data_IF_159902567632
#
_entry.id   IF_159902567632
#
_cell.length_a   1.000
_cell.length_b   1.000
_cell.length_c   1.000
_cell.angle_alpha   90.00
_cell.angle_beta   90.00
_cell.angle_gamma   90.00
#
_symmetry.space_group_name_H-M   'P 1'
#
loop_
_entity.id
_entity.type
_entity.pdbx_description
1 polymer ?
#
# COMPACT_ATOMS: atom_id res chain seq x y z
N UNK A 1 -18.22 -31.36 -6.58
CA UNK A 1 -17.99 -31.51 -5.21
C UNK A 1 -18.03 -29.45 -5.53
N UNK A 2 -19.49 -29.02 -4.19
CA UNK A 2 -19.07 -27.74 -4.54
C UNK A 2 -17.69 -27.06 -3.95
N UNK A 3 -17.17 -26.23 -4.62
CA UNK A 3 -15.91 -25.50 -4.39
C UNK A 3 -15.81 -24.69 -3.30
N UNK A 4 -14.80 -24.82 -2.30
CA UNK A 4 -14.38 -24.02 -1.46
C UNK A 4 -14.16 -22.53 -1.36
N UNK A 5 -14.73 -21.29 -1.06
CA UNK A 5 -14.17 -20.16 -0.91
C UNK A 5 -12.65 -19.88 -0.04
N UNK A 6 -12.10 -19.96 -0.50
CA UNK A 6 -10.09 -19.59 0.30
C UNK A 6 -9.83 -18.78 0.35
N UNK A 7 -9.56 -17.67 1.49
CA UNK A 7 -8.84 -15.92 1.84
C UNK A 7 -7.88 -16.53 2.35
N UNK A 8 -6.64 -15.48 2.14
CA UNK A 8 -5.46 -15.80 2.12
C UNK A 8 -4.98 -14.52 3.03
N UNK A 9 -4.27 -14.52 3.77
CA UNK A 9 -3.77 -13.09 4.44
C UNK A 9 -2.37 -13.26 3.46
N UNK A 10 -1.25 -12.48 2.83
CA UNK A 10 0.04 -12.40 2.31
C UNK A 10 0.84 -11.38 2.81
N UNK A 11 1.84 -11.42 2.52
CA UNK A 11 3.10 -10.61 2.62
C UNK A 11 4.30 -10.85 1.66
N UNK A 12 4.96 -9.56 0.78
CA UNK A 12 5.53 -9.66 0.32
C UNK A 12 6.10 -8.50 -0.46
N UNK A 13 7.60 -8.65 -0.50
CA UNK A 13 8.53 -7.77 -1.18
C UNK A 13 7.74 -7.27 -2.68
N UNK A 14 7.49 -5.51 -2.83
CA UNK A 14 7.37 -5.67 -4.18
C UNK A 14 8.14 -5.18 -5.21
N UNK A 15 9.47 -5.08 -4.86
CA UNK A 15 10.56 -4.89 -5.00
C UNK A 15 10.84 -5.27 -6.44
N UNK A 16 10.67 -7.11 -5.95
CA UNK A 16 10.79 -8.03 -7.79
C UNK A 16 9.83 -8.07 -8.11
N UNK A 17 8.73 -7.41 -7.92
CA UNK A 17 7.40 -7.29 -8.98
C UNK A 17 6.86 -6.03 -9.85
N UNK A 18 6.44 -6.12 -11.04
CA UNK A 18 5.41 -5.36 -11.49
C UNK A 18 3.88 -5.17 -10.60
N UNK A 19 4.40 -4.42 -9.66
CA UNK A 19 2.60 -4.80 -8.80
C UNK A 19 2.14 -5.92 -8.88
N UNK A 20 0.93 -5.61 -8.07
CA UNK A 20 -0.16 -6.47 -8.23
C UNK A 20 -0.83 -7.57 -8.95
N UNK A 21 -1.24 -6.79 -9.99
CA UNK A 21 -2.02 -7.45 -10.74
C UNK A 21 -1.23 -8.02 -12.32
N UNK A 22 -1.66 -9.48 -12.46
CA UNK A 22 -1.18 -9.90 -13.86
C UNK A 22 -0.80 -9.29 -15.06
N UNK A 23 0.16 -9.19 -15.45
CA UNK A 23 0.54 -8.60 -16.73
C UNK A 23 1.03 -9.97 -17.61
N UNK A 24 1.32 -9.34 -19.39
CA UNK A 24 1.91 -10.51 -20.17
C UNK A 24 3.25 -10.55 -20.36
N UNK A 25 3.78 -9.50 -20.02
CA UNK A 25 5.18 -9.28 -19.83
C UNK A 25 6.38 -8.69 -18.73
N UNK A 26 5.53 -8.92 -17.60
CA UNK A 26 6.31 -8.60 -16.69
C UNK A 26 5.67 -9.47 -15.28
N UNK A 27 6.43 -10.02 -14.78
CA UNK A 27 6.54 -10.89 -13.57
C UNK A 27 5.61 -9.82 -12.37
N UNK A 28 4.45 -10.46 -12.05
CA UNK A 28 2.97 -9.87 -10.77
C UNK A 28 3.26 -10.56 -9.69
N UNK A 29 2.96 -10.22 -8.68
CA UNK A 29 2.47 -10.85 -7.06
C UNK A 29 1.72 -12.08 -7.79
N UNK A 30 -0.04 -11.16 -8.38
CA UNK A 30 -1.12 -12.50 -8.50
C UNK A 30 -0.29 -13.41 -9.91
N UNK A 31 0.38 -13.34 -10.53
CA UNK A 31 1.07 -14.56 -11.44
C UNK A 31 1.96 -15.84 -10.66
N UNK A 32 2.96 -15.28 -9.84
CA UNK A 32 3.48 -16.14 -8.89
C UNK A 32 2.53 -17.29 -7.95
N UNK A 33 1.55 -16.36 -7.70
CA UNK A 33 0.70 -16.71 -6.26
C UNK A 33 -0.69 -17.77 -7.41
N UNK A 34 -1.33 -17.39 -8.46
CA UNK A 34 -1.86 -18.03 -9.44
C UNK A 34 -1.19 -19.72 -10.07
N UNK A 35 0.18 -19.13 -10.36
CA UNK A 35 0.69 -20.81 -10.52
C UNK A 35 0.95 -21.53 -9.29
N UNK A 36 1.44 -21.28 -8.56
CA UNK A 36 1.31 -21.81 -6.82
C UNK A 36 0.46 -22.68 -6.83
N UNK A 37 -1.35 -22.22 -7.30
CA UNK A 37 -2.35 -22.06 -7.21
C UNK A 37 -2.58 -23.11 -8.05
N UNK A 38 -2.21 -23.33 -8.98
CA UNK A 38 -2.56 -24.17 -9.99
C UNK A 38 -1.57 -25.57 -10.32
N UNK A 39 -0.19 -25.14 -9.36
CA UNK A 39 -0.04 -26.54 -9.29
C UNK A 39 -0.17 -27.49 -8.34
N UNK A 40 -1.02 -26.83 -7.47
CA UNK A 40 -1.99 -27.32 -6.06
C UNK A 40 -3.48 -27.96 -6.35
N UNK A 41 -4.24 -27.52 -7.41
CA UNK A 41 -5.48 -27.57 -7.01
C UNK A 41 -5.63 -27.25 -8.71
N UNK A 42 -4.98 -27.87 -9.57
CA UNK A 42 -5.56 -27.64 -11.16
C UNK A 42 -6.87 -27.79 -11.49
N UNK A 43 -7.18 -27.32 -12.25
CA UNK A 43 -8.60 -26.81 -13.09
C UNK A 43 -9.07 -27.79 -13.26
N UNK A 44 -10.22 -28.46 -12.84
CA UNK A 44 -11.21 -29.23 -13.79
C UNK A 44 -11.23 -29.48 -15.18
N UNK A 45 -11.17 -30.57 -15.70
CA UNK A 45 -11.63 -30.32 -17.35
C UNK A 45 -12.44 -29.82 -17.76
N UNK A 46 -12.76 -29.18 -18.80
CA UNK A 46 -13.49 -28.33 -19.18
C UNK A 46 -13.80 -26.64 -18.41
N UNK A 47 -13.46 -26.84 -17.38
CA UNK A 47 -13.27 -25.75 -17.09
C UNK A 47 -12.44 -24.37 -17.40
N UNK A 48 -13.20 -23.91 -18.18
CA UNK A 48 -12.21 -22.37 -19.02
C UNK A 48 -11.21 -21.71 -18.04
N UNK A 49 -9.86 -21.71 -17.93
CA UNK A 49 -9.04 -21.00 -17.05
C UNK A 49 -9.40 -19.54 -17.44
N UNK A 50 -9.59 -18.92 -16.26
CA UNK A 50 -9.63 -17.73 -16.03
C UNK A 50 -8.35 -16.92 -16.25
N UNK A 51 -7.98 -16.21 -16.68
CA UNK A 51 -6.86 -15.38 -16.73
C UNK A 51 -5.92 -14.90 -15.33
N UNK A 52 -7.09 -15.16 -14.57
CA UNK A 52 -6.31 -15.13 -12.71
C UNK A 52 -7.88 -15.56 -11.79
N UNK A 53 -7.20 -16.74 -11.30
CA UNK A 53 -7.52 -17.07 -10.12
C UNK A 53 -8.31 -15.99 -8.86
N UNK A 54 -6.98 -15.48 -8.50
CA UNK A 54 -6.75 -14.88 -7.29
C UNK A 54 -7.53 -13.66 -7.50
N UNK A 55 -8.45 -12.63 -6.28
CA UNK A 55 -8.67 -11.32 -6.70
C UNK A 55 -8.29 -10.76 -5.29
N UNK A 56 -7.58 -9.82 -5.68
CA UNK A 56 -6.96 -9.03 -4.00
C UNK A 56 -8.32 -7.86 -3.09
N UNK A 57 -7.85 -7.61 -2.39
CA UNK A 57 -8.86 -6.36 -1.64
C UNK A 57 -8.52 -5.16 -2.11
N UNK A 58 -6.98 -5.10 -2.80
CA UNK A 58 -6.56 -3.74 -3.61
C UNK A 58 -5.53 -4.47 -4.14
N UNK A 59 -5.42 -3.54 -5.73
CA UNK A 59 -4.15 -3.80 -6.05
C UNK A 59 -2.68 -3.20 -5.86
N UNK A 60 -1.68 -3.18 -5.85
CA UNK A 60 -0.77 -2.63 -5.55
C UNK A 60 0.21 -1.90 -7.10
N UNK A 61 1.18 -0.98 -6.82
CA UNK A 61 1.48 -0.37 -7.84
C UNK A 61 2.56 -1.30 -7.79
N UNK A 62 3.66 -1.11 -9.14
CA UNK A 62 5.22 -1.48 -9.19
C UNK A 62 6.25 -1.00 -8.08
N UNK A 63 6.61 -1.96 -7.31
CA UNK A 63 7.66 -1.96 -6.00
C UNK A 63 6.66 -1.41 -4.69
N UNK A 64 5.93 -1.73 -4.91
CA UNK A 64 5.03 -1.14 -3.81
C UNK A 64 4.95 -3.01 -2.58
N UNK A 65 5.21 -2.71 -1.34
CA UNK A 65 5.09 -3.74 -0.57
C UNK A 65 3.71 -4.10 0.30
N UNK A 66 3.34 -5.44 0.46
CA UNK A 66 2.79 -5.49 1.37
C UNK A 66 2.53 -6.43 2.59
N UNK A 67 2.55 -6.24 3.84
CA UNK A 67 2.93 -6.63 5.07
C UNK A 67 1.48 -7.78 5.31
N UNK A 68 -0.02 -7.00 5.23
CA UNK A 68 -1.11 -8.18 5.18
C UNK A 68 -2.07 -7.90 4.04
N UNK A 69 -1.84 -8.26 2.97
CA UNK A 69 -2.68 -8.42 1.65
C UNK A 69 -3.71 -9.33 1.65
N UNK A 70 -5.06 -8.95 1.41
CA UNK A 70 -5.69 -10.02 1.70
C UNK A 70 -6.62 -10.32 0.04
N UNK A 71 -6.53 -11.67 -0.19
CA UNK A 71 -6.74 -12.31 -1.51
C UNK A 71 -8.26 -13.68 -1.19
N UNK A 72 -9.11 -14.26 -2.43
CA UNK A 72 -9.37 -15.11 -2.59
C UNK A 72 -9.51 -15.76 -3.67
N UNK A 73 -9.83 -16.81 -3.36
CA UNK A 73 -10.24 -17.79 -4.79
C UNK A 73 -10.76 -18.88 -3.96
N UNK A 74 -11.60 -19.37 -5.45
CA UNK A 74 -12.40 -21.12 -5.41
C UNK A 74 -11.27 -22.05 -5.59
N UNK A 75 -11.27 -23.08 -4.33
CA UNK A 75 -10.65 -24.19 -4.33
C UNK A 75 -11.48 -25.28 -4.90
N UNK A 76 -10.77 -26.47 -5.66
CA UNK A 76 -12.09 -27.22 -6.30
C UNK A 76 -10.74 -28.39 -5.79
N UNK A 77 -10.18 -28.78 -5.01
CA UNK A 77 -9.44 -29.99 -4.44
C UNK A 77 -9.80 -29.99 -3.14
N UNK A 78 -9.12 -31.09 -2.68
CA UNK A 78 -9.49 -31.98 -1.16
C UNK A 78 -8.73 -31.01 -0.04
N UNK A 79 -7.97 -29.95 -0.48
CA UNK A 79 -6.90 -29.42 0.50
C UNK A 79 -7.66 -28.54 1.74
N UNK A 80 -7.31 -29.16 2.92
CA UNK A 80 -8.08 -27.99 3.98
C UNK A 80 -7.95 -26.62 4.06
N UNK A 81 -8.89 -25.80 4.57
CA UNK A 81 -8.35 -24.02 4.19
C UNK A 81 -7.63 -23.62 5.04
N UNK A 82 -6.97 -24.70 6.31
CA UNK A 82 -5.79 -23.98 7.17
C UNK A 82 -4.11 -24.37 6.69
N UNK A 83 -4.32 -25.55 5.56
CA UNK A 83 -3.20 -26.07 4.87
C UNK A 83 -2.83 -25.11 4.08
N UNK A 84 -3.53 -24.80 3.04
CA UNK A 84 -3.12 -23.72 2.12
C UNK A 84 -1.56 -23.13 2.59
N UNK A 85 -1.95 -22.08 3.35
CA UNK A 85 -0.48 -21.01 3.61
C UNK A 85 0.43 -22.26 3.94
N UNK A 86 1.15 -23.58 4.56
CA UNK A 86 1.99 -24.03 4.42
C UNK A 86 2.29 -24.13 2.76
N UNK A 87 0.75 -25.17 2.41
CA UNK A 87 1.50 -25.76 0.93
C UNK A 87 1.88 -24.49 0.08
N UNK A 88 1.33 -23.42 -0.20
CA UNK A 88 2.09 -22.27 -0.93
C UNK A 88 3.25 -21.68 -0.94
N UNK A 89 3.52 -21.95 0.38
CA UNK A 89 5.07 -21.21 0.87
C UNK A 89 5.89 -22.57 0.63
N UNK A 90 5.65 -23.22 0.09
CA UNK A 90 6.72 -24.43 -0.38
C UNK A 90 6.57 -24.49 -1.90
N UNK A 91 6.11 -23.35 -2.46
CA UNK A 91 6.14 -23.11 -3.72
C UNK A 91 6.49 -21.38 -4.67
N UNK A 92 6.07 -20.65 -3.48
CA UNK A 92 5.97 -19.06 -3.24
C UNK A 92 7.74 -18.53 -3.40
N UNK A 93 8.25 -18.03 -4.31
CA UNK A 93 9.40 -17.08 -3.97
C UNK A 93 9.53 -16.75 -3.05
N UNK A 94 10.56 -16.28 -2.44
CA UNK A 94 11.18 -15.70 -0.94
C UNK A 94 10.63 -14.42 -1.15
N UNK A 95 10.40 -14.17 -1.79
CA UNK A 95 9.66 -12.21 -1.50
C UNK A 95 8.25 -12.48 -1.23
N UNK A 96 7.61 -13.98 -2.01
CA UNK A 96 5.89 -13.62 -1.29
C UNK A 96 5.76 -15.28 0.13
N UNK A 97 4.87 -14.54 0.97
CA UNK A 97 4.92 -15.78 2.18
C UNK A 97 3.44 -15.37 2.30
N UNK A 98 2.16 -16.50 2.75
CA UNK A 98 1.14 -16.78 3.11
C UNK A 98 1.15 -16.82 4.39
N UNK A 99 0.94 -16.07 5.30
CA UNK A 99 0.59 -15.95 6.67
C UNK A 99 -0.16 -16.55 7.29
N UNK A 100 -1.60 -16.83 6.85
CA UNK A 100 -2.65 -17.68 7.33
C UNK A 100 -3.25 -17.91 5.78
N UNK A 101 -4.25 -18.91 5.70
CA UNK A 101 -5.98 -19.21 5.03
C UNK A 101 -6.56 -19.48 5.99
N UNK A 102 -7.70 -19.38 5.71
CA UNK A 102 -9.43 -19.50 5.89
C UNK A 102 -10.03 -19.77 5.05
N UNK A 103 -11.24 -20.90 5.15
CA UNK A 103 -12.44 -20.91 4.84
C UNK A 103 -13.70 -19.56 5.13
N UNK A 104 -14.41 -19.31 3.92
CA UNK A 104 -14.73 -17.99 4.07
C UNK A 104 -16.20 -18.49 3.10
N UNK A 105 -17.04 -17.47 3.65
CA UNK A 105 -18.40 -17.79 2.95
C UNK A 105 -18.10 -17.57 0.97
N UNK A 106 -19.31 -17.84 0.64
CA UNK A 106 -19.41 -18.56 -0.78
C UNK A 106 -19.44 -17.23 -1.46
N UNK A 107 -20.18 -16.27 -0.96
CA UNK A 107 -20.72 -14.68 -1.27
C UNK A 107 -19.52 -13.79 -0.37
N UNK A 108 -19.01 -14.03 0.40
CA UNK A 108 -17.40 -13.42 1.01
C UNK A 108 -16.66 -13.05 -0.34
N UNK A 109 -16.40 -11.53 -0.60
CA UNK A 109 -15.15 -10.86 -1.26
C UNK A 109 -13.81 -10.20 -1.07
N UNK A 110 -13.02 -10.38 -1.51
CA UNK A 110 -12.01 -10.10 -0.62
C UNK A 110 -11.67 -8.17 -1.22
N UNK A 111 -12.10 -8.16 -1.65
CA UNK A 111 -12.16 -6.53 -2.33
C UNK A 111 -13.78 -5.73 -1.90
N UNK A 112 -14.90 -6.47 -2.19
CA UNK A 112 -16.37 -5.98 -1.05
C UNK A 112 -16.45 -5.91 -0.06
N UNK A 113 -16.07 -7.40 0.40
CA UNK A 113 -16.48 -7.29 1.96
C UNK A 113 -15.46 -6.55 2.85
N UNK A 114 -14.49 -5.91 2.52
CA UNK A 114 -13.59 -4.90 3.05
C UNK A 114 -13.92 -3.55 3.24
N UNK A 115 -14.09 -3.01 4.57
CA UNK A 115 -14.22 -1.70 4.97
C UNK A 115 -12.88 -0.78 5.10
N UNK A 116 -12.41 -1.13 5.11
CA UNK A 116 -10.76 -0.04 4.71
C UNK A 116 -9.43 -1.12 4.80
N UNK A 117 -8.67 -0.45 4.00
CA UNK A 117 -7.00 -0.66 3.44
C UNK A 117 -6.42 0.89 4.50
N UNK A 118 -5.58 0.02 4.80
CA UNK A 118 -4.49 0.73 6.00
C UNK A 118 -3.10 0.57 5.30
N UNK A 119 -2.20 1.82 4.91
CA UNK A 119 -1.58 2.12 4.07
C UNK A 119 0.01 2.79 5.23
N UNK A 120 0.96 2.01 4.93
CA UNK A 120 2.07 3.17 5.69
C UNK A 120 2.76 3.41 4.58
N UNK A 121 3.64 5.01 4.63
CA UNK A 121 4.65 5.08 3.84
C UNK A 121 6.14 5.82 4.83
N UNK A 122 7.24 4.87 4.35
CA UNK A 122 8.39 5.38 5.08
C UNK A 122 9.29 6.40 4.65
N UNK A 123 9.64 7.35 5.12
CA UNK A 123 10.52 8.29 4.88
C UNK A 123 11.75 8.53 5.56
N UNK A 124 12.92 8.06 5.05
CA UNK A 124 14.33 8.36 5.52
C UNK A 124 14.38 9.85 5.56
N UNK A 125 14.45 10.79 6.40
CA UNK A 125 15.29 12.31 6.31
C UNK A 125 16.88 12.12 6.81
N UNK A 126 17.30 11.93 6.65
CA UNK A 126 18.98 12.02 7.16
C UNK A 126 19.60 12.56 6.04
N UNK A 127 21.25 12.93 6.05
CA UNK A 127 22.31 13.78 5.12
C UNK A 127 22.76 12.87 4.30
N UNK A 128 22.97 11.35 5.20
CA UNK A 128 24.15 10.27 4.48
C UNK A 128 23.10 9.23 4.18
N UNK A 129 23.06 8.95 2.70
CA UNK A 129 21.57 7.26 2.84
C UNK A 129 22.06 6.34 3.25
N UNK A 130 21.03 5.55 3.79
CA UNK A 130 21.34 3.92 4.73
C UNK A 130 20.69 2.63 3.76
N UNK A 131 21.92 2.07 2.88
CA UNK A 131 21.84 0.98 2.09
C UNK A 131 20.59 -0.27 2.81
N UNK A 132 20.38 -0.20 3.75
CA UNK A 132 19.35 -1.24 4.72
C UNK A 132 17.35 -0.46 4.70
N UNK A 133 18.12 0.98 4.58
CA UNK A 133 16.54 1.41 4.35
C UNK A 133 16.12 1.95 2.72
N UNK A 134 16.90 1.71 2.32
CA UNK A 134 16.94 1.65 0.65
C UNK A 134 15.80 1.30 -0.40
N UNK A 135 15.62 -0.03 -0.09
CA UNK A 135 14.34 -0.88 -0.30
C UNK A 135 13.32 -0.83 0.13
N UNK A 136 12.80 0.14 0.93
CA UNK A 136 11.91 0.15 2.15
C UNK A 136 11.79 1.57 2.80
N UNK A 137 12.21 2.68 1.78
CA UNK A 137 11.77 3.92 1.86
C UNK A 137 12.23 5.06 1.23
N UNK A 138 11.63 6.34 1.18
CA UNK A 138 12.21 7.27 0.08
C UNK A 138 13.09 8.18 1.17
N UNK A 139 14.42 8.41 0.78
CA UNK A 139 15.47 9.19 1.14
C UNK A 139 14.94 10.72 0.57
N UNK A 140 15.06 11.36 2.17
CA UNK A 140 15.32 12.60 1.62
C UNK A 140 15.84 14.05 2.54
N UNK A 141 17.35 14.06 1.79
CA UNK A 141 18.13 14.78 2.17
C UNK A 141 18.57 16.35 2.45
N UNK A 142 18.12 16.82 1.49
CA UNK A 142 18.39 17.98 1.16
C UNK A 142 17.89 18.69 2.62
N UNK A 143 16.46 18.66 3.15
CA UNK A 143 15.90 19.51 4.16
C UNK A 143 15.30 18.72 5.67
N UNK A 144 15.39 19.44 6.34
CA UNK A 144 14.57 18.67 7.57
C UNK A 144 12.97 18.72 7.28
N UNK A 145 12.27 17.70 7.20
CA UNK A 145 10.77 18.23 7.09
C UNK A 145 10.30 18.53 7.94
N UNK A 146 9.62 19.56 7.69
CA UNK A 146 8.62 20.42 8.63
C UNK A 146 7.89 19.41 9.01
N UNK A 147 7.43 18.11 9.76
CA UNK A 147 6.49 16.97 10.36
C UNK A 147 5.30 17.68 10.91
N UNK A 148 5.49 18.31 11.68
CA UNK A 148 4.13 19.36 12.20
C UNK A 148 3.40 19.84 11.18
N UNK A 149 3.64 20.42 10.25
CA UNK A 149 3.00 21.01 9.14
C UNK A 149 2.43 19.90 8.26
N UNK A 150 3.32 18.97 7.90
CA UNK A 150 3.07 17.58 7.27
C UNK A 150 1.66 17.01 7.83
N UNK A 151 2.01 16.95 9.47
CA UNK A 151 0.46 16.61 10.20
C UNK A 151 -0.89 17.42 10.29
N UNK A 152 -0.50 18.51 10.24
CA UNK A 152 -1.91 19.62 10.38
C UNK A 152 -2.74 19.17 8.84
N UNK A 153 -1.57 19.05 7.61
CA UNK A 153 -2.08 19.01 6.05
C UNK A 153 -3.08 17.51 6.06
N UNK A 154 -2.22 16.45 7.03
CA UNK A 154 -2.65 15.29 6.72
C UNK A 154 -4.14 15.06 7.26
N UNK A 155 -3.98 15.95 8.26
CA UNK A 155 -5.38 15.65 9.48
C UNK A 155 -6.29 16.08 8.43
N UNK A 156 -6.59 17.34 7.77
CA UNK A 156 -7.80 18.08 6.62
C UNK A 156 -8.26 16.82 5.94
N UNK A 157 -7.53 15.79 5.82
CA UNK A 157 -7.99 14.85 4.77
C UNK A 157 -9.20 13.96 5.52
N UNK A 158 -9.32 13.99 6.90
CA UNK A 158 -10.14 12.31 7.50
C UNK A 158 -11.41 13.23 6.56
N UNK A 159 -12.51 12.30 6.27
CA UNK A 159 -13.52 12.10 6.37
C UNK A 159 -14.04 11.77 4.71
N UNK A 160 -15.27 12.30 4.54
CA UNK A 160 -15.75 11.53 2.99
C UNK A 160 -15.16 12.75 2.24
N UNK A 161 -13.95 13.28 1.09
CA UNK A 161 -13.77 13.94 0.39
C UNK A 161 -13.52 13.76 -1.03
N UNK A 162 -13.73 14.69 -1.85
CA UNK A 162 -12.89 14.15 -3.44
C UNK A 162 -11.58 14.31 -4.01
N UNK A 163 -11.20 13.16 -3.90
CA UNK A 163 -9.45 13.24 -4.29
C UNK A 163 -9.15 12.81 -5.35
N UNK A 164 -10.09 13.14 -6.73
CA UNK A 164 -9.67 13.28 -8.09
C UNK A 164 -8.16 14.27 -8.67
N UNK A 165 -7.55 15.32 -7.52
CA UNK A 165 -6.77 15.52 -7.82
C UNK A 165 -4.95 14.62 -7.64
N UNK A 166 -5.47 13.89 -6.52
CA UNK A 166 -4.69 12.27 -5.77
C UNK A 166 -5.06 11.33 -7.20
N UNK A 167 -5.14 11.61 -8.34
CA UNK A 167 -5.40 10.28 -9.11
C UNK A 167 -5.05 9.89 -10.66
N UNK A 168 -3.89 9.28 -10.65
CA UNK A 168 -3.58 8.89 -11.88
C UNK A 168 -4.17 8.64 -13.00
N UNK A 169 -3.88 8.84 -13.52
CA UNK A 169 -4.21 8.67 -15.21
C UNK A 169 -4.64 6.65 -15.40
N UNK A 170 -5.61 6.29 -16.24
CA UNK A 170 -5.88 4.94 -16.86
C UNK A 170 -6.69 4.46 -15.21
N UNK A 171 -7.13 5.52 -14.24
CA UNK A 171 -8.31 4.87 -13.02
C UNK A 171 -9.47 4.29 -13.50
N UNK A 172 -9.80 2.97 -13.63
CA UNK A 172 -11.37 2.32 -13.98
C UNK A 172 -12.29 2.93 -13.06
N UNK A 173 -12.02 4.29 -12.18
CA UNK A 173 -13.19 4.04 -11.09
C UNK A 173 -14.05 5.02 -11.30
N UNK A 174 -16.10 4.91 -10.79
CA UNK A 174 -16.69 5.87 -11.26
C UNK A 174 -16.78 7.07 -10.86
N UNK A 175 -16.31 6.90 -9.70
CA UNK A 175 -15.88 8.16 -8.74
C UNK A 175 -14.23 8.36 -8.12
N UNK A 176 -13.93 9.50 -7.88
CA UNK A 176 -12.77 9.84 -6.77
C UNK A 176 -12.99 9.94 -5.50
N UNK A 177 -14.48 10.00 -5.04
CA UNK A 177 -14.84 10.08 -3.51
C UNK A 177 -14.26 8.77 -2.85
N UNK A 178 -13.81 9.63 -1.52
CA UNK A 178 -13.23 8.53 -0.82
C UNK A 178 -13.47 8.74 0.62
N UNK A 179 -13.71 7.99 1.68
CA UNK A 179 -13.81 8.26 3.40
C UNK A 179 -12.37 8.12 3.93
N UNK A 180 -11.48 9.25 4.08
CA UNK A 180 -10.39 8.52 4.95
C UNK A 180 -10.51 8.72 6.94
N UNK A 181 -10.30 7.34 7.33
CA UNK A 181 -10.78 7.33 8.37
C UNK A 181 -9.49 7.47 9.62
N UNK A 182 -8.64 7.44 9.38
CA UNK A 182 -7.36 7.77 10.22
C UNK A 182 -6.10 8.05 9.66
N UNK A 183 -5.67 8.52 10.38
CA UNK A 183 -4.76 9.05 9.62
C UNK A 183 -3.29 9.84 10.87
N UNK A 184 -1.90 9.27 10.32
CA UNK A 184 -0.72 10.13 11.19
C UNK A 184 0.34 9.73 10.72
N UNK A 185 1.07 11.14 11.43
CA UNK A 185 2.50 11.30 11.07
C UNK A 185 3.57 10.78 12.82
N UNK A 186 4.13 9.77 12.30
CA UNK A 186 5.25 10.26 13.32
C UNK A 186 6.64 10.36 13.17
N UNK A 187 7.56 10.74 13.96
CA UNK A 187 9.16 11.04 13.48
C UNK A 187 9.67 10.28 14.64
N UNK A 188 10.27 9.37 14.11
CA UNK A 188 11.21 8.40 15.45
C UNK A 188 13.14 8.71 15.16
N UNK A 189 13.82 9.17 15.57
CA UNK A 189 14.96 9.38 14.87
C UNK A 189 14.44 10.37 13.63
N UNK A 190 15.50 9.68 12.48
CA UNK A 190 15.47 9.99 10.99
C UNK A 190 14.64 9.47 10.12
N UNK A 191 13.72 8.37 10.93
CA UNK A 191 12.39 7.91 10.25
C UNK A 191 11.30 9.44 10.39
N UNK A 192 10.56 9.17 9.72
CA UNK A 192 9.01 9.68 9.47
C UNK A 192 8.44 8.59 8.96
N UNK A 193 7.10 8.08 9.52
CA UNK A 193 6.21 6.77 9.27
C UNK A 193 5.03 7.77 8.94
N UNK A 194 3.97 7.50 7.91
CA UNK A 194 3.32 8.05 7.52
C UNK A 194 1.82 6.90 7.61
N UNK A 195 1.13 6.98 7.86
CA UNK A 195 0.20 6.13 8.04
C UNK A 195 -1.64 6.85 7.55
N UNK A 196 -2.04 6.13 6.50
CA UNK A 196 -3.40 6.29 6.37
C UNK A 196 -4.55 5.01 5.85
N UNK A 197 -5.39 5.00 6.67
CA UNK A 197 -6.84 4.38 6.39
C UNK A 197 -7.91 5.06 5.89
N UNK A 198 -8.16 4.43 4.97
CA UNK A 198 -9.92 4.36 4.24
C UNK A 198 -10.45 3.73 3.64
N UNK A 199 -11.78 3.58 2.88
CA UNK A 199 -12.88 2.70 2.93
C UNK A 199 -12.21 2.33 1.56
N UNK A 200 -11.60 2.88 0.48
CA UNK A 200 -11.00 2.82 -0.55
C UNK A 200 -9.40 3.49 -0.92
N UNK A 201 -9.01 3.20 -1.86
CA UNK A 201 -8.01 4.69 -2.54
C UNK A 201 -7.73 4.43 -4.13
N UNK A 202 -8.33 5.58 -4.89
CA UNK A 202 -7.76 5.54 -6.31
C UNK A 202 -6.05 5.13 -6.84
N UNK A 203 -6.15 4.89 -7.85
CA UNK A 203 -4.75 4.59 -8.31
C UNK A 203 -3.46 5.45 -8.23
N UNK A 204 -2.97 5.24 -7.41
CA UNK A 204 -2.06 6.32 -6.87
C UNK A 204 -1.89 7.47 -5.90
N UNK A 205 -2.87 7.08 -5.21
CA UNK A 205 -3.73 8.13 -4.50
C UNK A 205 -2.60 8.25 -3.66
N UNK A 206 -2.15 7.32 -2.61
CA UNK A 206 -1.60 7.56 -1.43
C UNK A 206 0.22 8.26 -2.07
N UNK A 207 0.17 7.85 -3.01
CA UNK A 207 1.86 8.23 -3.38
C UNK A 207 1.92 9.71 -3.86
N UNK A 208 0.77 9.84 -4.36
CA UNK A 208 0.53 11.38 -4.97
C UNK A 208 0.55 12.11 -3.84
N UNK A 209 -0.22 12.24 -2.77
CA UNK A 209 -0.93 12.61 -1.36
C UNK A 209 0.65 12.90 -0.79
N UNK A 210 1.91 11.91 -0.66
CA UNK A 210 2.54 11.97 0.25
C UNK A 210 3.63 12.80 -0.40
N UNK A 211 4.01 12.97 -2.08
CA UNK A 211 4.70 13.24 -2.61
C UNK A 211 3.91 14.79 -2.48
N UNK A 212 2.74 15.13 -2.34
CA UNK A 212 2.35 16.94 -1.96
C UNK A 212 2.94 17.04 -0.53
N UNK A 213 2.35 16.54 0.17
CA UNK A 213 3.57 16.31 2.05
C UNK A 213 4.34 16.61 2.07
N UNK A 214 5.46 15.55 0.95
CA UNK A 214 6.99 16.21 1.26
C UNK A 214 7.47 17.62 0.98
N UNK A 215 6.54 17.92 -0.73
CA UNK A 215 6.67 19.22 -1.07
C UNK A 215 6.35 20.46 -0.27
N UNK A 216 4.99 20.07 0.52
CA UNK A 216 4.85 21.28 1.53
C UNK A 216 6.03 21.28 2.78
N UNK A 217 6.34 20.04 3.19
CA UNK A 217 7.53 19.92 4.49
C UNK A 217 8.86 20.37 4.11
N UNK A 218 9.04 20.35 2.92
CA UNK A 218 10.49 21.49 2.16
C UNK A 218 10.04 22.56 1.85
N UNK A 219 8.76 23.31 1.88
CA UNK A 219 8.43 24.00 1.71
C UNK A 219 8.87 24.85 0.11
N UNK A 220 8.72 23.34 -0.82
CA UNK A 220 8.19 24.05 -2.48
C UNK A 220 7.13 24.22 -2.75
N UNK A 221 6.09 24.48 -1.91
CA UNK A 221 4.92 24.41 -2.04
C UNK A 221 4.47 25.19 -0.50
N UNK A 222 3.36 26.02 -0.65
CA UNK A 222 2.78 26.62 0.34
C UNK A 222 1.86 25.20 1.29
N UNK A 223 0.94 25.71 2.19
CA UNK A 223 0.14 24.76 2.93
C UNK A 223 -1.21 25.40 2.02
N UNK A 224 -1.73 26.90 1.69
CA UNK A 224 -2.01 27.11 0.65
C UNK A 224 -2.37 26.60 -0.84
N UNK A 225 -1.71 26.12 -1.20
CA UNK A 225 -1.47 25.59 -2.47
C UNK A 225 -1.73 24.01 -2.44
N UNK A 226 -1.05 23.59 -1.29
CA UNK A 226 -1.53 22.28 -1.29
C UNK A 226 -2.97 22.11 -1.34
N UNK A 227 -3.83 22.97 -0.03
CA UNK A 227 -5.09 22.52 0.12
C UNK A 227 -5.85 23.56 -0.95
N UNK A 228 -5.38 24.25 -2.10
CA UNK A 228 -6.22 24.14 -3.52
C UNK A 228 -6.22 23.58 -4.32
N UNK A 229 -4.72 22.80 -4.20
CA UNK A 229 -4.57 22.02 -5.49
C UNK A 229 -5.89 20.73 -5.06
N UNK A 230 -5.72 20.22 -4.09
CA UNK A 230 -6.53 19.33 -3.24
C UNK A 230 -8.17 19.38 -4.09
N UNK A 231 -8.61 20.98 -3.12
CA UNK A 231 -10.21 20.92 -2.89
C UNK A 231 -10.43 22.18 -3.97
N UNK A 232 -9.63 22.16 -5.40
CA UNK A 232 -9.98 22.47 -6.81
C UNK A 232 -9.80 21.40 -7.67
N UNK A 233 -9.25 20.38 -6.72
CA UNK A 233 -9.04 19.21 -7.87
C UNK A 233 -7.99 19.21 -9.16
N UNK A 234 -6.77 20.10 -9.20
CA UNK A 234 -6.28 20.39 -9.59
C UNK A 234 -5.36 19.51 -9.87
N UNK A 235 -5.43 18.19 -11.04
CA UNK A 235 -4.35 17.02 -10.89
C UNK A 235 -3.62 17.37 -12.10
N UNK A 236 -3.58 18.05 -12.79
CA UNK A 236 -2.26 18.87 -13.85
C UNK A 236 -1.15 19.14 -12.61
N UNK A 237 -1.58 19.97 -11.40
CA UNK A 237 -0.67 20.29 -10.72
C UNK A 237 0.00 19.41 -9.43
N UNK A 238 -0.56 18.28 -9.78
CA UNK A 238 -0.20 16.83 -9.01
C UNK A 238 0.31 16.39 -9.76
N UNK A 239 1.82 16.29 -9.45
CA UNK A 239 2.64 15.46 -10.47
C UNK A 239 3.77 14.64 -10.33
N UNK A 240 4.32 14.91 -8.83
CA UNK A 240 5.60 14.27 -8.64
C UNK A 240 4.42 12.92 -7.49
N UNK A 241 4.84 11.61 -7.59
CA UNK A 241 4.54 10.72 -7.15
C UNK A 241 5.52 10.23 -6.46
N UNK A 242 5.46 9.84 -5.09
CA UNK A 242 6.50 9.78 -4.12
C UNK A 242 7.18 8.19 -4.72
N UNK A 243 7.92 7.63 -4.61
CA UNK A 243 8.73 6.10 -4.96
C UNK A 243 7.87 5.31 -4.52
N UNK A 244 7.32 4.05 -4.91
CA UNK A 244 7.32 3.10 -4.26
C UNK A 244 7.48 2.21 -3.60
N UNK A 245 8.73 1.96 -3.21
CA UNK A 245 9.08 1.22 -2.07
C UNK A 245 8.94 1.71 -0.48
N UNK A 246 8.87 3.35 -0.34
CA UNK A 246 8.44 3.74 0.88
C UNK A 246 7.33 3.36 1.19
N UNK A 247 6.56 2.87 0.37
CA UNK A 247 4.53 2.11 0.35
C UNK A 247 4.51 0.91 0.72
N UNK A 248 3.65 0.93 2.09
CA UNK A 248 3.38 -0.50 2.20
C UNK A 248 2.23 -0.97 2.75
N UNK A 249 1.37 -1.45 1.86
CA UNK A 249 0.09 -1.92 2.50
C UNK A 249 -0.17 -2.81 3.63
N UNK A 250 0.07 -1.94 5.05
CA UNK A 250 -0.23 -2.47 6.07
C UNK A 250 -1.33 -3.90 6.22
N UNK A 251 -2.62 -3.97 6.29
CA UNK A 251 -3.90 -4.42 6.46
C UNK A 251 -4.94 -3.99 5.59
N UNK A 252 -5.87 -4.89 5.79
CA UNK A 252 -7.14 -4.90 5.01
C UNK A 252 -8.26 -5.41 6.19
N UNK A 253 -9.16 -4.33 6.95
CA UNK A 253 -10.52 -4.71 7.69
C UNK A 253 -11.34 -5.00 7.14
N UNK A 254 -12.38 -6.55 7.82
CA UNK A 254 -13.29 -6.78 7.56
C UNK A 254 -14.13 -6.43 8.31
N UNK A 255 -15.75 -6.96 8.26
CA UNK A 255 -16.52 -6.61 9.78
C UNK A 255 -16.07 -7.66 10.99
N UNK A 256 -15.77 -8.72 10.09
CA UNK A 256 -15.24 -10.30 11.14
C UNK A 256 -13.88 -10.21 10.75
N UNK A 257 -13.36 -10.93 11.88
CA UNK A 257 -11.98 -11.42 11.72
C UNK A 257 -12.15 -12.34 10.83
N UNK A 258 -11.28 -12.45 9.73
CA UNK A 258 -10.87 -13.49 8.83
C UNK A 258 -9.48 -14.58 9.56
N UNK A 259 -8.51 -14.05 10.08
CA UNK A 259 -7.66 -14.57 10.24
C UNK A 259 -6.95 -14.25 12.08
N UNK A 260 -6.52 -15.11 12.35
CA UNK A 260 -6.00 -14.93 13.46
C UNK A 260 -5.19 -13.93 13.35
N UNK A 261 -5.21 -12.93 14.71
CA UNK A 261 -4.63 -11.92 14.74
C UNK A 261 -3.27 -11.50 14.14
N UNK A 262 -2.42 -12.62 15.00
CA UNK A 262 -0.80 -12.38 14.93
C UNK A 262 -0.36 -12.84 12.95
N UNK A 263 -1.34 -13.33 12.55
CA UNK A 263 -0.52 -13.47 11.20
C UNK A 263 -1.39 -12.08 10.39
N UNK A 264 -2.56 -11.27 10.94
CA UNK A 264 -2.60 -10.32 10.29
C UNK A 264 -2.27 -8.71 10.81
N UNK A 265 -2.69 -8.73 11.92
CA UNK A 265 -1.93 -7.42 12.66
C UNK A 265 -0.16 -7.29 13.05
N UNK A 266 0.13 -8.42 14.19
CA UNK A 266 1.21 -8.39 14.31
C UNK A 266 2.34 -8.30 13.13
N UNK A 267 2.07 -8.25 11.98
CA UNK A 267 2.85 -8.48 10.91
C UNK A 267 3.31 -7.30 10.22
N UNK A 268 3.03 -5.85 10.64
CA UNK A 268 3.23 -5.05 10.48
C UNK A 268 5.02 -4.66 11.29
N UNK A 269 5.89 -4.08 9.58
CA UNK A 269 7.17 -3.47 9.68
C UNK A 269 7.43 -2.21 10.49
N UNK A 270 8.09 -2.31 11.62
CA UNK A 270 8.41 -1.21 12.31
C UNK A 270 10.06 -0.53 12.24
N UNK A 271 10.13 0.49 11.72
CA UNK A 271 11.70 0.86 11.56
C UNK A 271 12.12 1.88 12.69
N UNK A 272 13.12 1.87 13.33
CA UNK A 272 13.79 3.06 14.39
C UNK A 272 15.10 3.38 14.25
N UNK A 273 15.74 4.50 14.04
CA UNK A 273 17.19 5.00 13.85
C UNK A 273 17.08 6.39 14.58
N UNK A 274 18.31 6.01 15.22
CA UNK A 274 18.38 7.20 15.91
C UNK A 274 19.44 8.23 15.26
N UNK A 275 18.66 9.79 15.47
CA UNK A 275 19.14 10.78 14.43
C UNK A 275 20.80 11.01 14.71
N UNK A 276 21.50 10.76 13.91
CA UNK A 276 23.11 10.82 13.71
C UNK A 276 23.76 11.87 13.01
N UNK A 277 22.94 12.69 12.05
CA UNK A 277 23.17 13.87 11.05
C UNK A 277 21.74 13.72 10.17
N UNK A 278 21.31 14.92 11.18
CA UNK A 278 19.91 15.39 10.21
C UNK A 278 20.48 16.80 8.91
N UNK A 279 19.05 16.65 8.04
CA UNK A 279 19.53 17.43 7.14
C UNK A 279 19.38 19.08 7.60
N UNK A 280 19.40 20.31 7.01
CA UNK A 280 19.55 21.03 8.06
C UNK A 280 18.13 21.80 7.84
N UNK A 281 17.66 22.89 8.67
CA UNK A 281 16.59 23.24 9.37
C UNK A 281 16.60 24.34 7.69
N UNK A 282 14.76 24.13 7.42
CA UNK A 282 14.36 25.77 6.49
C UNK A 282 14.36 26.44 7.07
N UNK A 283 15.63 27.57 6.55
CA UNK A 283 15.56 29.08 7.40
C UNK A 283 14.60 30.14 6.47
N UNK A 284 13.83 30.12 6.78
CA UNK A 284 13.26 31.19 6.42
C UNK A 284 13.91 32.50 5.84
N UNK A 285 14.15 32.51 4.50
CA UNK A 285 14.83 33.72 4.57
C UNK A 285 14.02 35.44 5.03
N UNK A 286 14.62 36.49 5.23
CA UNK A 286 13.88 37.36 5.09
C UNK A 286 13.13 38.29 4.35
N UNK A 287 13.70 37.42 2.81
CA UNK A 287 13.19 38.11 1.66
C UNK A 287 11.70 37.35 0.81
N UNK A 288 11.89 36.02 1.59
CA UNK A 288 10.66 35.27 1.04
C UNK A 288 10.97 34.24 0.37
N UNK A 289 12.12 34.46 -0.99
CA UNK A 289 12.71 33.20 -1.59
C UNK A 289 13.08 31.94 -0.74
N UNK A 290 12.99 30.94 -1.52
CA UNK A 290 13.24 29.55 -0.81
C UNK A 290 14.79 29.28 -1.86
N UNK A 291 15.43 29.06 -1.01
CA UNK A 291 16.89 28.73 -1.82
C UNK A 291 17.03 27.31 -2.46
#
# INVERSE_FOLDING_TARGET
MTGQRIALCLQYDGGPFCGWQRQPQHRSVQQSLDEAIEALDPLPAGVAAKLSRTIAAGRTDTGVHAAAQVVHFDCHGPIPAPRWAPALNGRLPGSIRVRASAAVAPDWHACFSATYRRYRYCIYNARRPNLFLAPISWHRYQWRLQDHLMQELLQELLGHHDFSAFQRAGSQRAHARTTVQEVSLQREGDILTLEIQASGFLYGMVRLLVGQLVAAGEGRISPEQFRQRWREQRRDEVKEAAPPQGLCLLRVGYPEPVFPRGAWYDCQPRYRLETSDPPPEITSNPTGEVL
#
